data_IF_097097103228
#
_entry.id   IF_097097103228
#
_cell.length_a   1.000
_cell.length_b   1.000
_cell.length_c   1.000
_cell.angle_alpha   90.00
_cell.angle_beta   90.00
_cell.angle_gamma   90.00
#
_symmetry.space_group_name_H-M   'P 1'
#
loop_
_entity.id
_entity.type
_entity.pdbx_description
1 polymer ?
#
# COMPACT_ATOMS: atom_id res chain seq x y z
N UNK A 1 20.38 -11.44 2.01
CA UNK A 1 18.95 -10.59 0.81
C UNK A 1 18.18 -10.58 1.36
N UNK A 2 17.05 -9.39 1.50
CA UNK A 2 15.08 -9.54 1.89
C UNK A 2 14.79 -9.10 0.36
N UNK A 3 13.94 -9.92 0.57
CA UNK A 3 13.06 -9.96 -0.56
C UNK A 3 11.20 -9.95 -0.43
N UNK A 4 10.94 -8.39 -1.33
CA UNK A 4 9.91 -8.20 -1.23
C UNK A 4 8.87 -8.57 -2.67
N UNK A 5 8.35 -9.26 -2.79
CA UNK A 5 7.17 -9.76 -3.85
C UNK A 5 6.21 -8.63 -3.74
N UNK A 6 6.03 -7.89 -4.33
CA UNK A 6 5.02 -6.50 -4.66
C UNK A 6 4.01 -6.68 -6.09
N UNK A 7 2.93 -6.12 -6.20
CA UNK A 7 2.00 -5.62 -7.21
C UNK A 7 1.07 -4.65 -6.59
N UNK A 8 0.36 -3.99 -7.53
CA UNK A 8 -0.71 -3.08 -7.51
C UNK A 8 -1.70 -3.12 -8.11
N UNK A 9 -2.54 -2.58 -8.40
CA UNK A 9 -4.06 -2.30 -9.63
C UNK A 9 -4.51 -3.82 -9.91
N UNK A 10 -4.12 -5.14 -8.93
CA UNK A 10 -4.91 -5.93 -9.30
C UNK A 10 -6.27 -6.66 -9.86
N UNK A 11 -6.86 -5.52 -9.71
CA UNK A 11 -8.52 -5.46 -10.27
C UNK A 11 -9.13 -6.67 -10.30
N UNK A 12 -8.67 -7.68 -9.14
CA UNK A 12 -9.66 -9.10 -9.31
C UNK A 12 -9.15 -10.10 -10.39
N UNK A 13 -8.06 -9.71 -10.97
CA UNK A 13 -7.11 -10.56 -12.21
C UNK A 13 -6.76 -11.74 -11.42
N UNK A 14 -7.40 -13.16 -11.37
CA UNK A 14 -6.90 -14.35 -10.63
C UNK A 14 -6.02 -14.88 -11.22
N UNK A 15 -5.71 -14.95 -12.25
CA UNK A 15 -4.47 -15.75 -12.85
C UNK A 15 -3.13 -15.10 -12.74
N UNK A 16 -3.25 -13.85 -12.23
CA UNK A 16 -2.11 -13.32 -11.75
C UNK A 16 -1.32 -14.07 -10.12
N UNK A 17 -2.10 -14.69 -9.04
CA UNK A 17 -2.04 -15.03 -7.99
C UNK A 17 -1.20 -16.39 -7.91
N UNK A 18 -1.74 -17.32 -8.59
CA UNK A 18 -0.99 -18.72 -9.08
C UNK A 18 0.92 -18.05 -9.62
N UNK A 19 1.29 -17.10 -10.83
CA UNK A 19 2.21 -16.58 -10.65
C UNK A 19 3.46 -15.95 -10.07
N UNK A 20 2.39 -15.26 -8.64
CA UNK A 20 2.66 -14.47 -8.53
C UNK A 20 3.38 -15.32 -6.67
N UNK A 21 2.73 -16.78 -6.39
CA UNK A 21 2.95 -17.49 -5.41
C UNK A 21 4.05 -18.64 -5.95
N UNK A 22 4.33 -18.96 -7.74
CA UNK A 22 5.75 -19.49 -8.19
C UNK A 22 6.94 -18.54 -8.02
N UNK A 23 6.76 -17.17 -8.04
CA UNK A 23 7.51 -16.39 -7.99
C UNK A 23 8.50 -16.20 -6.32
N UNK A 24 7.35 -15.92 -5.58
CA UNK A 24 7.59 -15.57 -4.33
C UNK A 24 8.25 -17.65 -4.04
N UNK A 25 7.70 -18.50 -4.09
CA UNK A 25 8.20 -19.84 -3.98
C UNK A 25 9.57 -19.69 -4.34
N UNK A 26 10.08 -19.79 -5.48
CA UNK A 26 11.64 -19.63 -6.40
C UNK A 26 12.19 -18.52 -5.12
N UNK A 27 12.10 -17.68 -4.75
CA UNK A 27 12.84 -16.84 -3.90
C UNK A 27 13.11 -17.07 -2.98
N UNK A 28 11.90 -17.98 -2.55
CA UNK A 28 12.13 -18.97 -0.84
C UNK A 28 13.41 -19.26 -1.29
N UNK A 29 13.61 -20.52 -2.11
CA UNK A 29 14.76 -21.06 -2.45
C UNK A 29 16.45 -20.36 -2.51
N UNK A 30 16.00 -18.78 -2.45
CA UNK A 30 17.52 -18.16 -2.15
C UNK A 30 17.42 -17.42 -0.63
N UNK A 31 16.35 -17.18 0.19
CA UNK A 31 16.60 -16.96 1.61
C UNK A 31 14.84 -16.99 2.08
N UNK A 32 15.74 -16.94 3.19
CA UNK A 32 14.15 -17.12 4.08
C UNK A 32 13.08 -15.94 4.48
N UNK A 33 14.14 -14.91 3.94
CA UNK A 33 13.14 -13.53 4.65
C UNK A 33 12.64 -12.60 3.26
N UNK A 34 11.56 -13.34 3.34
CA UNK A 34 10.56 -12.70 1.87
C UNK A 34 9.08 -12.28 2.73
N UNK A 35 8.81 -11.00 2.31
CA UNK A 35 7.40 -10.34 1.87
C UNK A 35 6.37 -10.41 0.94
N UNK A 36 5.26 -10.74 1.24
CA UNK A 36 4.76 -10.43 -0.22
C UNK A 36 3.55 -9.32 0.65
N UNK A 37 3.24 -8.06 -0.40
CA UNK A 37 2.92 -6.90 -0.10
C UNK A 37 1.80 -6.11 -1.57
N UNK A 38 0.92 -5.99 -0.92
CA UNK A 38 -0.01 -5.14 -2.23
C UNK A 38 -0.42 -3.55 -2.11
N UNK A 39 -0.04 -2.75 -3.16
CA UNK A 39 -0.28 -1.20 -3.17
C UNK A 39 -1.66 -1.01 -3.31
N UNK A 40 -2.51 -1.93 -3.25
CA UNK A 40 -4.13 -1.97 -2.97
C UNK A 40 -4.92 -1.86 -4.53
N UNK A 41 -5.77 -1.38 -4.89
CA UNK A 41 -7.18 -1.48 -5.86
C UNK A 41 -7.05 -3.30 -6.05
N UNK A 42 -7.53 -4.08 -5.23
CA UNK A 42 -7.55 -6.13 -5.28
C UNK A 42 -8.60 -6.17 -5.22
N UNK A 43 -10.16 -5.64 -4.61
CA UNK A 43 -11.44 -6.32 -4.17
C UNK A 43 -12.20 -5.97 -5.52
N UNK A 44 -12.06 -5.20 -6.31
CA UNK A 44 -12.83 -4.84 -7.16
C UNK A 44 -12.04 -5.03 -8.74
N UNK A 45 -13.14 -4.95 -9.75
CA UNK A 45 -12.73 -4.73 -11.33
C UNK A 45 -13.68 -6.02 -12.03
N UNK A 46 -12.89 -7.26 -12.17
CA UNK A 46 -13.64 -8.17 -12.46
C UNK A 46 -15.06 -9.46 -11.96
N UNK A 47 -15.45 -9.66 -12.63
CA UNK A 47 -17.14 -10.42 -12.27
C UNK A 47 -16.99 -10.86 -10.93
N UNK A 48 -15.79 -11.61 -11.08
CA UNK A 48 -15.53 -12.55 -9.31
C UNK A 48 -15.34 -11.77 -8.25
N UNK A 49 -15.17 -10.01 -8.34
CA UNK A 49 -15.19 -9.02 -7.36
C UNK A 49 -16.40 -8.70 -7.10
N UNK A 50 -16.65 -8.35 -8.48
CA UNK A 50 -18.01 -7.73 -8.01
C UNK A 50 -19.44 -8.88 -7.63
N UNK A 51 -19.73 -9.90 -7.71
CA UNK A 51 -20.19 -11.24 -7.06
C UNK A 51 -19.91 -11.12 -6.18
N UNK A 52 -18.77 -11.59 -5.24
CA UNK A 52 -18.76 -11.64 -3.53
C UNK A 52 -18.13 -10.60 -3.33
N UNK A 53 -18.09 -9.23 -3.50
CA UNK A 53 -18.03 -7.71 -3.42
C UNK A 53 -16.71 -8.05 -2.46
N UNK A 54 -15.56 -8.82 -2.73
CA UNK A 54 -14.42 -9.08 -2.67
C UNK A 54 -13.45 -10.20 -2.29
N UNK A 55 -15.29 -10.68 -1.31
CA UNK A 55 -14.38 -11.74 -0.50
C UNK A 55 -13.60 -12.88 -1.16
N UNK A 56 -13.79 -13.44 -2.25
CA UNK A 56 -13.48 -14.69 -2.98
C UNK A 56 -11.74 -13.77 -3.49
N UNK A 57 -11.53 -12.52 -3.53
CA UNK A 57 -10.00 -12.16 -3.66
C UNK A 57 -9.29 -12.15 -2.35
N UNK A 58 -9.85 -11.73 -1.04
CA UNK A 58 -9.17 -11.49 -0.08
C UNK A 58 -9.07 -13.64 0.69
N UNK A 59 -9.99 -14.21 0.11
CA UNK A 59 -9.63 -15.69 0.53
C UNK A 59 -8.58 -16.26 -0.46
N UNK A 60 -8.14 -15.42 -1.38
CA UNK A 60 -7.10 -15.98 -2.62
C UNK A 60 -5.92 -15.45 -1.84
N UNK A 61 -5.83 -14.33 -1.42
CA UNK A 61 -4.65 -12.97 -0.72
C UNK A 61 -4.62 -13.94 0.51
N UNK A 62 -5.37 -14.73 1.15
CA UNK A 62 -4.98 -15.67 2.67
C UNK A 62 -4.22 -16.34 1.99
N UNK A 63 -4.71 -17.51 0.74
CA UNK A 63 -4.08 -18.43 0.24
C UNK A 63 -2.76 -18.14 -0.18
N UNK A 64 -2.42 -16.79 -0.76
CA UNK A 64 -1.26 -16.33 -0.87
C UNK A 64 -0.19 -16.31 -0.34
N UNK A 65 -0.63 -15.90 1.35
CA UNK A 65 -0.40 -15.57 1.99
C UNK A 65 0.56 -13.97 2.16
N UNK A 66 -0.56 -13.28 1.93
CA UNK A 66 -0.40 -11.74 2.06
C UNK A 66 0.65 -11.38 3.49
N UNK A 67 1.58 -10.83 3.76
CA UNK A 67 1.99 -9.96 4.99
C UNK A 67 1.33 -8.78 4.86
N UNK A 68 1.14 -7.32 4.33
CA UNK A 68 1.02 -6.60 4.76
C UNK A 68 0.50 -6.03 3.58
N UNK A 69 -0.86 -4.97 3.45
CA UNK A 69 -1.50 -4.04 2.05
C UNK A 69 -1.51 -3.09 2.67
N UNK A 70 -2.01 -2.07 1.68
CA UNK A 70 -2.60 -0.95 1.89
C UNK A 70 -4.20 -0.64 0.94
N UNK A 71 -4.71 0.06 1.32
CA UNK A 71 -6.23 0.55 0.40
C UNK A 71 -5.77 1.16 -0.85
N UNK A 72 -6.10 1.09 -1.72
CA UNK A 72 -6.85 1.81 -2.71
C UNK A 72 -8.06 2.80 -2.75
N UNK A 73 -8.34 3.21 -3.68
CA UNK A 73 -10.16 3.91 -3.85
C UNK A 73 -11.18 2.73 -3.81
N UNK A 74 -10.94 1.86 -5.00
CA UNK A 74 -11.70 0.77 -4.95
C UNK A 74 -12.18 -0.39 -3.87
N UNK A 75 -11.16 -0.04 -2.60
CA UNK A 75 -11.77 -0.87 -1.69
C UNK A 75 -12.49 -0.30 -0.94
N UNK A 76 -13.05 0.55 -1.07
CA UNK A 76 -14.63 1.32 -0.66
C UNK A 76 -15.73 1.39 -1.42
N UNK A 77 -15.04 0.84 -2.66
CA UNK A 77 -16.37 0.55 -3.78
C UNK A 77 -17.99 -0.16 -3.08
N UNK A 78 -17.55 -0.98 -2.51
CA UNK A 78 -19.07 -2.07 -2.15
C UNK A 78 -19.30 -1.12 0.16
N UNK A 79 -18.60 -0.16 0.05
CA UNK A 79 -19.15 0.58 1.31
C UNK A 79 -18.60 -0.04 2.15
N UNK A 80 -18.00 0.86 3.76
CA UNK A 80 -17.81 0.86 4.95
C UNK A 80 -18.02 -0.81 5.63
N UNK A 81 -18.99 -0.76 5.48
CA UNK A 81 -19.68 -2.54 6.29
C UNK A 81 -18.74 -3.59 5.91
N UNK A 82 -18.77 -3.45 4.48
CA UNK A 82 -17.98 -4.75 3.32
C UNK A 82 -16.57 -4.00 3.60
N UNK A 83 -16.32 -3.26 3.67
CA UNK A 83 -14.39 -3.02 4.05
C UNK A 83 -14.42 -3.78 4.97
N UNK A 84 -14.85 -3.40 6.39
CA UNK A 84 -14.51 -3.91 8.06
C UNK A 84 -14.69 -5.20 7.44
N UNK A 85 -15.96 -6.14 6.92
CA UNK A 85 -16.10 -7.39 7.02
C UNK A 85 -14.75 -8.32 6.48
N UNK A 86 -14.25 -7.71 4.85
CA UNK A 86 -13.05 -8.08 4.21
C UNK A 86 -11.72 -7.55 5.18
N UNK A 87 -11.56 -6.82 6.01
CA UNK A 87 -10.47 -6.86 6.85
C UNK A 87 -10.46 -7.87 8.04
N UNK A 88 -11.32 -8.09 8.52
CA UNK A 88 -11.67 -9.12 9.81
C UNK A 88 -11.28 -10.48 9.16
N UNK A 89 -11.69 -10.31 7.61
CA UNK A 89 -11.10 -12.00 6.95
C UNK A 89 -10.12 -11.89 6.22
N UNK A 90 -9.47 -10.54 6.32
CA UNK A 90 -7.91 -10.77 5.57
C UNK A 90 -6.84 -11.02 6.95
N UNK A 91 -5.94 -12.32 6.54
CA UNK A 91 -4.80 -12.47 7.82
C UNK A 91 -3.76 -11.43 7.45
N UNK A 92 -3.45 -10.74 6.02
CA UNK A 92 -2.61 -9.42 5.92
C UNK A 92 -3.35 -8.30 6.58
N UNK A 93 -2.00 -7.53 7.15
CA UNK A 93 -2.11 -6.24 8.06
C UNK A 93 -2.55 -5.37 6.90
N UNK A 94 -3.52 -4.80 7.03
CA UNK A 94 -3.61 -3.64 6.34
C UNK A 94 -3.14 -2.33 7.05
N UNK A 95 -2.52 -1.47 6.38
CA UNK A 95 -1.73 -0.19 7.00
C UNK A 95 -2.43 0.65 6.19
N UNK A 96 -2.77 2.15 6.82
CA UNK A 96 -2.90 3.13 6.43
C UNK A 96 -2.42 4.16 7.15
N UNK A 97 -1.46 5.52 6.94
CA UNK A 97 -1.30 6.27 7.24
C UNK A 97 -2.28 7.77 7.53
N UNK A 98 -3.44 7.87 6.56
CA UNK A 98 -4.34 8.96 5.89
C UNK A 98 -5.86 8.78 6.06
N UNK A 99 -6.30 7.45 6.31
CA UNK A 99 -7.30 7.07 6.50
C UNK A 99 -8.09 6.86 7.74
N UNK A 100 -9.06 8.37 8.43
CA UNK A 100 -9.13 8.04 9.63
C UNK A 100 -11.04 8.58 9.83
N UNK A 101 -11.61 8.22 10.90
CA UNK A 101 -12.52 9.00 11.58
C UNK A 101 -12.75 10.64 11.02
N UNK A 102 -13.39 10.78 10.68
CA UNK A 102 -13.47 12.32 9.96
C UNK A 102 -13.92 13.09 11.22
N UNK A 103 -14.12 12.83 12.35
CA UNK A 103 -14.29 13.93 13.73
C UNK A 103 -13.56 13.89 14.69
N UNK A 104 -12.47 12.94 14.82
CA UNK A 104 -11.98 12.99 15.61
C UNK A 104 -10.38 12.72 15.46
N UNK A 105 -10.19 12.79 14.22
CA UNK A 105 -8.86 12.76 13.35
C UNK A 105 -8.26 11.24 13.64
N UNK A 106 -8.60 9.88 14.46
CA UNK A 106 -7.99 8.90 14.82
C UNK A 106 -7.96 8.38 13.43
N UNK A 107 -6.95 7.39 13.21
CA UNK A 107 -6.85 6.81 12.23
C UNK A 107 -7.55 5.07 12.17
N UNK A 108 -8.03 4.53 11.13
CA UNK A 108 -9.00 3.48 11.37
C UNK A 108 -8.15 2.38 11.22
N UNK A 109 -6.80 2.51 10.57
CA UNK A 109 -6.00 1.30 10.61
C UNK A 109 -4.54 1.71 11.07
N UNK A 110 -3.92 1.03 11.37
CA UNK A 110 -2.72 1.21 12.07
C UNK A 110 -1.78 1.90 10.55
N UNK A 111 -0.60 2.94 10.99
CA UNK A 111 0.13 3.70 10.00
C UNK A 111 0.94 2.81 9.52
N UNK A 112 1.44 1.92 10.30
CA UNK A 112 2.69 1.06 9.78
C UNK A 112 2.24 -0.45 10.41
N UNK A 113 3.25 -1.54 9.76
CA UNK A 113 3.93 -2.52 10.13
C UNK A 113 4.75 -2.73 10.61
N UNK A 114 5.88 -3.21 11.25
CA UNK A 114 7.34 -2.95 11.15
C UNK A 114 7.13 -4.64 10.93
N UNK A 115 8.28 -5.34 10.16
CA UNK A 115 8.21 -7.00 9.96
C UNK A 115 9.71 -7.23 9.94
N UNK A 116 10.09 -8.20 10.92
CA UNK A 116 11.93 -8.65 11.26
C UNK A 116 12.47 -9.56 10.32
N UNK A 117 13.31 -9.09 10.11
CA UNK A 117 14.41 -10.47 8.74
C UNK A 117 15.69 -10.03 9.48
N UNK A 118 15.55 -11.05 10.62
CA UNK A 118 17.04 -11.31 11.36
C UNK A 118 17.33 -10.35 11.83
N UNK A 119 18.39 -9.32 11.80
CA UNK A 119 18.60 -8.37 12.29
C UNK A 119 18.45 -6.64 12.01
N UNK A 120 17.59 -6.75 10.89
CA UNK A 120 16.90 -5.81 10.02
C UNK A 120 15.41 -5.75 10.50
N UNK A 121 14.95 -4.59 10.30
CA UNK A 121 13.68 -4.48 10.60
C UNK A 121 13.30 -2.95 9.52
N UNK A 122 11.82 -3.51 8.97
CA UNK A 122 11.39 -2.87 8.12
C UNK A 122 10.44 -2.39 8.55
N UNK A 123 9.96 -1.00 8.58
CA UNK A 123 8.71 -0.81 8.41
C UNK A 123 7.69 -0.32 7.05
N UNK A 124 6.80 -1.32 7.21
CA UNK A 124 5.64 -1.24 5.52
C UNK A 124 4.72 0.16 6.21
N UNK A 125 4.48 1.32 5.38
CA UNK A 125 3.53 2.23 5.64
C UNK A 125 2.61 2.35 4.56
N UNK A 126 1.49 2.58 5.17
CA UNK A 126 0.21 2.35 4.05
C UNK A 126 -0.26 4.40 3.62
N UNK A 127 -0.42 4.58 2.15
CA UNK A 127 -1.13 5.40 1.57
C UNK A 127 -2.30 5.55 0.59
N UNK A 128 -3.51 6.21 0.88
CA UNK A 128 -4.70 6.03 0.07
C UNK A 128 -5.06 7.39 -0.62
N UNK A 129 -4.79 7.34 -2.04
CA UNK A 129 -5.56 8.65 -2.45
C UNK A 129 -6.56 9.46 -1.73
N UNK A 130 -5.70 10.61 -1.47
CA UNK A 130 -7.00 11.58 -1.07
C UNK A 130 -8.23 11.95 -1.29
N UNK A 131 -8.45 11.50 -3.20
CA UNK A 131 -9.50 11.73 -4.06
C UNK A 131 -10.34 10.49 -4.05
N UNK A 132 -9.92 9.48 -3.15
CA UNK A 132 -11.14 8.38 -2.93
C UNK A 132 -12.36 8.99 -2.72
N UNK A 133 -12.77 10.07 -1.80
CA UNK A 133 -14.57 10.38 -1.59
C UNK A 133 -14.87 11.11 -3.09
N UNK A 134 -13.97 11.34 -3.90
CA UNK A 134 -14.87 11.61 -5.28
C UNK A 134 -14.96 10.47 -6.10
N UNK A 135 -14.16 9.45 -6.03
CA UNK A 135 -13.84 8.39 -7.19
C UNK A 135 -15.39 7.01 -6.79
N UNK A 136 -15.53 7.11 -5.56
CA UNK A 136 -16.99 5.84 -5.14
C UNK A 136 -17.62 7.12 -4.69
N UNK A 137 -18.84 6.15 -4.38
CA UNK A 137 -19.91 6.66 -4.19
C UNK A 137 -20.19 7.66 -2.68
N UNK A 138 -20.63 8.78 -2.70
CA UNK A 138 -20.28 9.56 -1.65
C UNK A 138 -20.90 9.37 -0.34
N UNK A 139 -21.81 8.54 -0.40
CA UNK A 139 -22.68 8.19 0.60
C UNK A 139 -21.45 6.82 1.94
N UNK A 140 -20.32 6.19 0.72
CA UNK A 140 -19.57 5.59 1.30
C UNK A 140 -18.96 5.99 2.98
N UNK A 141 -18.68 6.91 2.68
CA UNK A 141 -18.46 7.51 3.56
C UNK A 141 -19.19 8.10 5.32
N UNK A 142 -20.44 8.52 5.09
CA UNK A 142 -21.45 8.92 5.51
C UNK A 142 -21.90 7.65 7.14
N UNK A 143 -22.02 8.32 7.65
CA UNK A 143 -23.06 7.66 9.03
C UNK A 143 -23.95 7.64 8.65
N UNK A 144 -25.16 6.76 9.80
CA UNK A 144 -26.70 6.67 9.97
C UNK A 144 -27.57 7.84 9.53
N UNK A 145 -26.77 9.20 10.42
CA UNK A 145 -27.65 10.24 9.84
C UNK A 145 -27.16 11.02 9.17
N UNK A 146 -26.04 10.70 8.08
CA UNK A 146 -25.75 11.07 6.83
C UNK A 146 -24.90 11.89 7.23
N UNK A 147 -24.19 12.22 8.23
CA UNK A 147 -23.09 13.46 8.37
C UNK A 147 -21.54 11.77 7.77
N UNK A 148 -20.63 13.06 7.61
CA UNK A 148 -19.17 12.72 7.30
C UNK A 148 -18.64 12.05 8.72
N UNK A 149 -18.36 10.34 8.63
CA UNK A 149 -17.94 9.49 9.64
C UNK A 149 -16.37 9.12 9.30
N UNK A 150 -16.52 9.48 8.09
CA UNK A 150 -14.60 9.12 7.73
C UNK A 150 -14.20 9.53 6.68
N UNK A 151 -13.24 9.68 6.52
CA UNK A 151 -11.98 10.47 5.45
C UNK A 151 -10.63 10.45 5.37
N UNK A 152 -9.96 10.97 4.29
CA UNK A 152 -8.70 10.82 4.30
C UNK A 152 -8.09 12.61 5.18
N UNK A 153 -6.86 12.29 5.41
CA UNK A 153 -6.38 13.03 6.19
C UNK A 153 -5.74 13.96 5.30
N UNK A 154 -6.18 15.51 5.12
CA UNK A 154 -5.89 16.31 3.91
C UNK A 154 -5.17 17.64 4.49
N UNK A 155 -5.55 18.05 5.64
CA UNK A 155 -4.80 18.96 6.14
C UNK A 155 -3.90 18.79 6.91
N UNK A 156 -2.70 19.36 6.77
CA UNK A 156 -1.09 18.52 7.73
C UNK A 156 -0.70 17.14 6.93
N UNK A 157 -1.16 16.88 5.14
CA UNK A 157 -0.76 15.38 5.19
C UNK A 157 0.74 15.46 5.40
N UNK A 158 1.39 15.82 4.74
CA UNK A 158 2.93 15.72 4.95
C UNK A 158 3.75 15.41 6.31
N UNK A 159 2.71 16.77 7.01
CA UNK A 159 3.35 16.63 8.65
C UNK A 159 2.94 15.97 9.00
N UNK A 160 1.70 15.04 9.24
CA UNK A 160 1.61 13.88 9.44
C UNK A 160 2.31 12.79 9.57
N UNK A 161 2.26 12.49 7.69
CA UNK A 161 3.73 11.60 7.08
C UNK A 161 4.92 11.76 8.14
N UNK A 162 5.55 12.51 7.84
CA UNK A 162 6.78 12.89 8.68
C UNK A 162 7.00 12.49 9.83
N UNK A 163 5.62 12.65 10.67
CA UNK A 163 5.45 12.55 12.01
C UNK A 163 5.08 10.77 12.38
N UNK A 164 5.01 10.17 11.58
CA UNK A 164 4.42 8.34 11.29
C UNK A 164 6.13 8.11 10.94
N UNK A 165 6.36 8.54 9.76
CA UNK A 165 7.80 8.03 9.69
C UNK A 165 8.88 8.04 10.68
N UNK A 166 8.64 9.33 11.55
CA UNK A 166 10.03 9.56 12.81
C UNK A 166 9.83 8.46 13.60
N UNK A 167 8.31 7.98 13.53
CA UNK A 167 7.88 7.28 14.82
C UNK A 167 8.07 5.83 14.42
N UNK A 168 7.72 5.69 13.22
CA UNK A 168 8.58 3.96 13.17
C UNK A 168 9.59 3.54 13.24
N UNK A 169 10.87 4.57 12.36
CA UNK A 169 12.47 4.80 12.82
C UNK A 169 12.97 4.82 14.38
N UNK A 170 11.79 5.41 15.29
CA UNK A 170 11.94 5.79 16.59
C UNK A 170 11.49 3.92 17.35
N UNK A 171 10.78 3.32 16.88
CA UNK A 171 10.51 2.44 17.08
C UNK A 171 11.10 1.25 16.75
N UNK A 172 12.41 1.51 15.97
CA UNK A 172 13.46 0.71 15.61
C UNK A 172 13.92 0.20 14.16
N UNK A 173 12.87 0.91 13.32
CA UNK A 173 13.12 0.54 11.91
C UNK A 173 14.23 1.10 11.04
N UNK A 174 15.03 -0.16 10.93
CA UNK A 174 16.05 0.56 9.89
C UNK A 174 15.78 1.03 8.69
N UNK A 175 14.55 0.33 7.66
CA UNK A 175 14.01 0.62 6.59
C UNK A 175 12.58 0.88 6.35
N UNK A 176 12.32 2.13 5.87
CA UNK A 176 10.95 1.94 5.37
C UNK A 176 10.59 1.91 3.86
N UNK A 177 9.58 1.29 3.74
CA UNK A 177 8.88 0.98 2.70
C UNK A 177 7.74 1.56 2.29
N UNK A 178 7.13 2.44 2.07
CA UNK A 178 5.60 3.16 1.35
C UNK A 178 4.95 2.23 0.75
N UNK A 179 4.27 1.69 1.06
CA UNK A 179 2.74 0.71 0.22
C UNK A 179 1.86 1.86 -0.11
N UNK A 180 2.19 2.27 -1.87
CA UNK A 180 1.50 3.88 -2.04
C UNK A 180 -0.21 3.46 -2.61
N UNK A 181 -1.07 4.02 -2.99
CA UNK A 181 -1.67 4.34 -3.61
C UNK A 181 -1.98 5.82 -4.23
N UNK A 182 -1.29 6.58 -3.90
CA UNK A 182 -1.53 7.75 -4.26
C UNK A 182 -1.36 8.37 -5.99
N UNK A 183 -0.93 6.62 -6.45
CA UNK A 183 -0.03 7.44 -8.12
C UNK A 183 1.17 8.36 -8.20
N UNK A 184 1.85 8.59 -9.37
CA UNK A 184 2.86 9.23 -9.15
C UNK A 184 2.79 10.69 -9.71
N UNK A 185 1.57 10.83 -10.40
CA UNK A 185 1.26 12.06 -11.57
C UNK A 185 1.09 13.12 -10.18
N UNK A 186 1.09 14.69 -10.77
CA UNK A 186 0.95 15.67 -9.57
C UNK A 186 -0.70 16.10 -10.22
N UNK A 187 -1.21 16.02 -9.29
CA UNK A 187 -2.81 16.58 -9.42
C UNK A 187 -2.98 18.11 -8.42
N UNK A 188 -2.34 18.77 -8.78
CA UNK A 188 -2.38 20.01 -7.70
C UNK A 188 -3.08 19.59 -5.97
N UNK A 189 -3.31 19.77 -6.06
CA UNK A 189 -3.76 19.95 -4.44
C UNK A 189 -3.35 18.54 -3.84
N UNK A 190 -3.81 17.73 -4.79
CA UNK A 190 -3.53 16.21 -4.12
C UNK A 190 -2.10 15.11 -4.11
N UNK A 191 -2.07 15.08 -2.43
CA UNK A 191 -0.88 14.29 -2.82
C UNK A 191 -0.89 13.34 -4.07
N UNK A 192 0.44 13.46 -4.39
CA UNK A 192 1.23 12.24 -4.67
C UNK A 192 2.23 11.33 -4.58
N UNK A 193 2.63 10.00 -4.69
CA UNK A 193 3.87 9.59 -4.18
C UNK A 193 5.17 10.23 -4.48
N UNK A 194 5.27 10.90 -5.19
CA UNK A 194 6.04 12.14 -5.76
C UNK A 194 6.49 13.35 -4.97
N UNK A 195 5.08 13.82 -4.68
CA UNK A 195 5.25 15.23 -3.62
C UNK A 195 5.55 14.45 -2.51
N UNK A 196 4.71 13.08 -2.01
CA UNK A 196 4.89 12.52 -0.40
C UNK A 196 6.50 12.25 -0.58
N UNK A 197 7.64 11.53 -1.45
CA UNK A 197 8.76 11.52 -1.32
C UNK A 197 9.33 13.13 -1.07
N UNK A 198 9.46 14.33 -1.87
CA UNK A 198 9.91 15.56 -1.45
C UNK A 198 9.88 16.79 -0.83
N UNK A 199 8.47 16.25 0.04
CA UNK A 199 8.02 16.71 1.05
C UNK A 199 8.65 16.02 2.49
N UNK A 200 8.90 15.09 2.28
CA UNK A 200 9.67 14.44 3.69
C UNK A 200 10.68 13.48 3.83
N UNK A 201 11.59 13.32 4.65
CA UNK A 201 12.50 12.57 5.21
C UNK A 201 12.20 11.21 5.38
N UNK A 202 13.58 10.34 5.57
CA UNK A 202 13.28 8.83 6.31
C UNK A 202 12.54 7.66 5.40
N UNK A 203 12.05 8.23 3.79
CA UNK A 203 11.10 7.06 3.21
C UNK A 203 12.63 6.52 2.45
N UNK A 204 13.07 4.88 2.15
CA UNK A 204 13.89 4.35 1.67
C UNK A 204 13.27 4.42 0.55
N UNK A 205 12.30 3.17 -0.13
CA UNK A 205 11.23 2.86 -0.97
C UNK A 205 9.81 3.55 -0.70
N UNK A 206 9.54 3.60 -2.34
CA UNK A 206 7.91 3.91 -2.57
C UNK A 206 7.46 2.81 -3.83
N UNK A 207 6.55 1.90 -3.25
CA UNK A 207 5.67 1.03 -4.33
C UNK A 207 4.51 1.57 -4.17
N UNK A 208 4.32 1.63 -5.62
CA UNK A 208 3.05 2.69 -5.78
C UNK A 208 1.84 1.68 -7.13
N UNK A 209 0.69 2.75 -6.42
CA UNK A 209 -0.17 2.42 -7.32
C UNK A 209 -1.05 3.52 -7.98
N UNK A 210 -2.52 2.93 -8.17
CA UNK A 210 -3.13 4.27 -8.73
C UNK A 210 -3.40 4.85 -10.22
N UNK A 211 -2.02 4.95 -10.48
CA UNK A 211 -2.13 5.46 -11.87
C UNK A 211 -2.00 4.69 -13.21
N UNK A 212 -1.91 3.41 -12.16
CA UNK A 212 -1.79 1.95 -13.71
C UNK A 212 -0.64 1.70 -14.60
N UNK A 213 0.74 2.64 -13.73
CA UNK A 213 1.41 2.73 -14.70
C UNK A 213 2.80 1.77 -14.55
N UNK A 214 3.78 1.30 -15.24
CA UNK A 214 4.58 0.58 -15.00
C UNK A 214 6.38 1.30 -14.69
N UNK A 215 6.74 1.66 -13.58
CA UNK A 215 8.19 2.28 -13.09
C UNK A 215 8.59 0.90 -12.26
N UNK A 216 9.80 0.21 -13.07
CA UNK A 216 10.10 -0.77 -12.01
C UNK A 216 11.47 -0.37 -10.85
N UNK A 217 12.07 0.60 -11.71
CA UNK A 217 12.79 1.54 -10.70
C UNK A 217 13.11 3.19 -10.97
N UNK A 218 12.89 3.88 -10.50
CA UNK A 218 13.01 5.58 -10.66
C UNK A 218 13.18 5.87 -9.31
N UNK A 219 14.19 7.28 -9.19
CA UNK A 219 14.93 7.84 -8.64
C UNK A 219 13.80 8.96 -8.05
N UNK A 220 13.42 9.19 -7.26
CA UNK A 220 13.09 10.51 -6.54
C UNK A 220 14.27 11.41 -5.43
N UNK A 221 13.92 12.46 -5.47
CA UNK A 221 14.95 12.93 -4.25
C UNK A 221 14.25 13.69 -3.05
N UNK A 222 14.28 13.35 -1.73
CA UNK A 222 13.15 13.51 -0.55
C UNK A 222 13.93 15.12 -0.59
N UNK A 223 12.96 15.64 0.71
CA UNK A 223 13.49 16.95 0.86
C UNK A 223 14.83 17.14 1.00
N UNK A 224 15.77 16.20 1.71
CA UNK A 224 17.07 16.91 1.57
C UNK A 224 18.20 16.57 0.82
N UNK A 225 17.39 16.02 -0.56
CA UNK A 225 18.51 15.63 -1.54
C UNK A 225 19.11 14.17 -1.82
N UNK A 226 18.19 13.46 -1.07
CA UNK A 226 18.38 11.98 -0.84
C UNK A 226 17.61 11.14 -1.92
N UNK A 227 18.18 10.23 -2.60
CA UNK A 227 17.32 9.37 -3.51
C UNK A 227 16.79 8.26 -2.57
N UNK A 228 15.42 8.50 -3.48
CA UNK A 228 14.35 7.03 -2.81
C UNK A 228 14.00 6.77 -4.18
N UNK A 229 13.40 5.27 -4.24
CA UNK A 229 12.98 4.11 -4.72
C UNK A 229 12.03 4.48 -4.94
N UNK A 230 11.37 4.48 -6.31
CA UNK A 230 10.01 4.63 -6.99
C UNK A 230 9.45 3.59 -7.66
N UNK A 231 8.95 2.71 -7.54
CA UNK A 231 8.31 1.85 -8.45
C UNK A 231 6.76 1.33 -8.39
N UNK A 232 6.08 0.46 -9.22
CA UNK A 232 5.00 0.20 -9.87
C UNK A 232 4.77 -0.83 -10.96
N UNK A 233 3.90 -2.29 -11.11
CA UNK A 233 3.52 -2.51 -11.49
C UNK A 233 3.00 -3.10 -12.59
N UNK A 234 2.02 -1.91 -13.02
CA UNK A 234 1.20 -1.61 -13.68
C UNK A 234 -0.23 -1.93 -13.30
N UNK A 235 -0.96 -2.71 -13.87
CA UNK A 235 -2.55 -3.24 -14.05
C UNK A 235 -2.56 -4.58 -13.67
N UNK A 236 -3.89 -5.44 -13.09
CA UNK A 236 -3.68 -6.70 -13.86
C UNK A 236 -2.80 -8.08 -13.80
N UNK A 237 -1.91 -7.42 -12.91
CA UNK A 237 -0.36 -8.30 -13.23
C UNK A 237 -0.11 -8.27 -14.32
N UNK A 238 0.21 -7.10 -14.93
CA UNK A 238 1.11 -7.03 -15.88
C UNK A 238 2.42 -7.17 -15.80
N UNK A 239 2.60 -6.86 -14.62
CA UNK A 239 4.03 -7.35 -13.84
C UNK A 239 3.86 -7.92 -12.38
N UNK A 240 4.70 -8.46 -11.36
CA UNK A 240 4.79 -8.68 -10.21
C UNK A 240 6.08 -8.20 -10.28
N UNK A 241 6.53 -7.27 -9.01
CA UNK A 241 7.61 -6.39 -8.56
C UNK A 241 8.55 -7.48 -7.39
N UNK A 242 9.86 -7.06 -8.13
CA UNK A 242 10.90 -7.87 -6.87
C UNK A 242 11.73 -6.65 -6.50
N UNK A 243 11.38 -6.27 -5.11
CA UNK A 243 12.04 -5.24 -4.11
C UNK A 243 12.76 -6.17 -3.75
N UNK A 244 14.39 -5.77 -3.63
CA UNK A 244 15.58 -6.53 -3.13
C UNK A 244 16.66 -5.80 -2.27
N UNK A 245 16.24 -5.89 -0.63
CA UNK A 245 17.46 -5.28 -0.19
C UNK A 245 18.60 -6.27 0.14
N UNK A 246 20.13 -5.72 -0.72
CA UNK A 246 20.92 -6.33 -0.69
C UNK A 246 21.31 -6.86 1.07
N UNK A 247 22.54 -7.47 0.92
CA UNK A 247 23.24 -7.26 2.56
C UNK A 247 24.42 -5.70 2.60
N UNK A 248 24.57 -5.08 1.68
CA UNK A 248 25.01 -3.89 1.52
C UNK A 248 24.28 -2.63 1.78
N UNK A 249 23.07 -3.02 2.39
CA UNK A 249 21.96 -1.80 2.46
C UNK A 249 21.56 -0.86 1.36
N UNK A 250 21.39 -1.62 0.11
CA UNK A 250 20.91 -1.71 -1.54
C UNK A 250 19.80 -2.18 -1.09
N UNK A 251 18.87 -0.65 -2.05
CA UNK A 251 17.55 -1.44 -3.12
C UNK A 251 17.95 -1.60 -4.13
N UNK A 252 17.03 -2.47 -4.90
CA UNK A 252 16.74 -2.56 -6.37
C UNK A 252 15.43 -3.42 -6.80
N UNK A 253 14.79 -2.69 -7.73
CA UNK A 253 13.72 -3.45 -8.24
C UNK A 253 13.09 -3.67 -9.38
N UNK A 254 12.86 -4.91 -10.07
CA UNK A 254 12.71 -5.43 -10.93
C UNK A 254 11.24 -5.63 -11.48
#
# INVERSE_FOLDING_TARGET
>A
PIVIVFENDVHCAVDGYAKLVSLREKQREQTPYIATVSCGDFVQGDIIGSLSKGESIVSLMNEVEYDVVTLGNHEFDYGMPQLFKLRDSLEATIVSTNFCNYRTGELIFPPYQILHYGEVDIAFMGFTTTTTPTMVAPHTFLDENKEIAYGFYRPKFYENAQKQIDKARAEGADYVVVLSHLGDMDRGEHASSVSLISRTTGIDVVLDGHDHRVMPDSLVYNLEGEPVLLASTGLKFQNIGLLTLSESGTFTSR
#
